data_IF_437234656607
#
_entry.id   IF_437234656607
#
_cell.length_a   1.000
_cell.length_b   1.000
_cell.length_c   1.000
_cell.angle_alpha   90.00
_cell.angle_beta   90.00
_cell.angle_gamma   90.00
#
_symmetry.space_group_name_H-M   'P 1'
#
loop_
_entity.id
_entity.type
_entity.pdbx_description
1 polymer ?
#
# COMPACT_ATOMS: atom_id res chain seq x y z
N UNK A 1 6.69 -9.31 -8.97
CA UNK A 1 6.64 -8.14 -8.07
C UNK A 1 5.19 -7.52 -8.17
N UNK A 2 4.89 -7.05 -7.10
CA UNK A 2 3.80 -6.44 -6.97
C UNK A 2 3.97 -4.67 -7.21
N UNK A 3 2.79 -3.77 -7.87
CA UNK A 3 2.99 -3.21 -8.54
C UNK A 3 1.59 -2.51 -7.68
N UNK A 4 1.73 -1.06 -7.91
CA UNK A 4 0.66 -0.03 -6.84
C UNK A 4 0.62 0.75 -7.91
N UNK A 5 -0.81 1.34 -7.76
CA UNK A 5 -1.70 2.38 -8.38
C UNK A 5 -1.78 3.22 -7.63
N UNK A 6 -1.24 4.04 -7.13
CA UNK A 6 -1.47 5.90 -6.69
C UNK A 6 -2.35 6.68 -6.70
N UNK A 7 -3.15 6.91 -6.03
CA UNK A 7 -4.22 7.65 -6.35
C UNK A 7 -3.65 8.79 -5.59
N UNK A 8 -3.29 10.08 -5.54
CA UNK A 8 -3.28 11.53 -5.10
C UNK A 8 -2.94 12.48 -5.48
N UNK A 9 -4.16 13.68 -5.06
CA UNK A 9 -4.52 14.87 -5.69
C UNK A 9 -3.23 15.49 -6.02
N UNK A 10 -2.76 15.92 -7.18
CA UNK A 10 -1.85 16.74 -7.53
C UNK A 10 -1.42 18.03 -6.82
N UNK A 11 -2.43 18.95 -6.12
CA UNK A 11 -2.79 20.01 -5.86
C UNK A 11 -3.35 19.92 -4.85
N UNK A 12 -3.62 20.70 -3.99
CA UNK A 12 -4.49 20.66 -2.55
C UNK A 12 -3.93 22.09 -1.99
N UNK A 13 -4.96 22.34 -1.13
CA UNK A 13 -5.12 23.43 0.07
C UNK A 13 -3.90 23.63 1.52
N UNK A 14 -3.54 24.08 2.27
CA UNK A 14 -3.20 23.88 3.20
C UNK A 14 -3.80 23.28 4.03
N UNK A 15 -4.38 22.69 4.71
CA UNK A 15 -5.44 22.05 5.77
C UNK A 15 -6.22 21.24 5.07
N UNK A 16 -6.18 20.98 3.82
CA UNK A 16 -7.20 20.15 3.39
C UNK A 16 -6.85 18.83 3.60
N UNK A 17 -8.10 17.97 3.99
CA UNK A 17 -8.36 16.58 4.36
C UNK A 17 -8.21 15.64 3.17
N UNK A 18 -6.91 15.32 2.65
CA UNK A 18 -6.60 14.64 1.10
C UNK A 18 -6.99 12.97 1.28
N UNK A 19 -7.80 12.79 0.57
CA UNK A 19 -8.04 11.16 0.34
C UNK A 19 -7.07 10.38 -0.64
N UNK A 20 -6.29 9.65 -0.03
CA UNK A 20 -5.64 8.85 -0.74
C UNK A 20 -5.38 7.09 -1.21
N UNK A 21 -5.78 6.65 -2.13
CA UNK A 21 -6.11 5.41 -2.45
C UNK A 21 -5.00 4.55 -2.72
N UNK A 22 -4.68 3.47 -2.85
CA UNK A 22 -3.72 2.38 -2.82
C UNK A 22 -4.16 1.34 -3.42
N UNK A 23 -3.84 1.17 -4.58
CA UNK A 23 -4.40 -0.17 -5.45
C UNK A 23 -2.90 -1.07 -5.77
N UNK A 24 -2.34 -2.31 -5.03
CA UNK A 24 -1.58 -2.89 -5.02
C UNK A 24 -1.51 -4.37 -5.98
N UNK A 25 -1.42 -4.04 -6.88
CA UNK A 25 -1.98 -5.55 -7.81
C UNK A 25 -0.78 -7.19 -6.90
N UNK A 26 -1.14 -7.90 -6.72
CA UNK A 26 -0.85 -8.82 -5.77
C UNK A 26 -1.54 -10.16 -5.43
N UNK A 27 -1.42 -11.45 -5.62
CA UNK A 27 -2.70 -12.40 -5.40
C UNK A 27 -3.16 -13.16 -4.20
N UNK A 28 -2.65 -12.74 -3.59
CA UNK A 28 -2.21 -12.90 -2.04
C UNK A 28 -2.74 -14.26 -1.92
N UNK A 29 -1.77 -14.89 -1.75
CA UNK A 29 -1.73 -16.66 -1.96
C UNK A 29 -2.09 -17.08 -0.43
N UNK A 30 -3.18 -17.55 -0.50
CA UNK A 30 -3.58 -17.60 1.79
C UNK A 30 -2.79 -19.11 2.00
N UNK A 31 -2.20 -20.03 1.32
CA UNK A 31 -1.63 -20.84 1.63
C UNK A 31 -2.24 -21.81 2.10
N UNK A 32 -3.75 -22.04 1.93
CA UNK A 32 -5.00 -22.87 2.21
C UNK A 32 -5.41 -23.09 0.97
N UNK A 33 -4.78 -23.00 -0.18
CA UNK A 33 -5.46 -23.25 -1.60
C UNK A 33 -4.83 -24.76 -2.06
N UNK A 34 -5.59 -25.48 -2.29
CA UNK A 34 -5.26 -26.93 -2.72
C UNK A 34 -4.31 -26.55 -3.80
N UNK A 35 -2.80 -27.77 -4.08
CA UNK A 35 -3.01 -27.87 -5.80
C UNK A 35 -2.93 -29.06 -6.37
N UNK A 36 -3.22 -29.05 -7.38
CA UNK A 36 -3.35 -30.56 -8.59
C UNK A 36 -2.72 -31.96 -7.76
N UNK A 37 -1.99 -31.65 -6.70
CA UNK A 37 -1.63 -32.83 -6.23
C UNK A 37 -2.03 -32.74 -4.69
N UNK A 38 -2.97 -31.97 -4.53
CA UNK A 38 -3.13 -32.58 -3.15
C UNK A 38 -2.78 -31.71 -1.47
N UNK A 39 -1.29 -31.08 -2.08
CA UNK A 39 -0.80 -29.93 -1.74
C UNK A 39 -1.40 -28.72 -1.54
N UNK A 40 -0.81 -28.12 -0.69
CA UNK A 40 -0.98 -26.74 -1.06
C UNK A 40 -0.04 -25.91 -1.38
N UNK A 41 -0.26 -24.56 -2.10
CA UNK A 41 0.33 -23.88 -2.59
C UNK A 41 0.75 -22.73 -1.45
N UNK A 42 1.91 -22.44 -1.26
CA UNK A 42 2.86 -21.70 -0.41
C UNK A 42 2.40 -20.28 -0.22
N UNK A 43 1.99 -20.29 0.82
CA UNK A 43 1.49 -18.74 1.43
C UNK A 43 2.30 -17.84 1.00
N UNK A 44 1.99 -16.39 0.12
CA UNK A 44 2.67 -15.49 -0.50
C UNK A 44 1.40 -14.31 -0.16
N UNK A 45 1.75 -13.38 0.65
CA UNK A 45 0.68 -12.32 0.95
C UNK A 45 1.61 -10.89 1.11
N UNK A 46 1.30 -10.12 0.76
CA UNK A 46 1.49 -8.60 1.20
C UNK A 46 1.08 -8.41 2.75
N UNK A 47 2.17 -8.35 3.81
CA UNK A 47 2.09 -8.68 5.22
C UNK A 47 1.99 -7.06 6.05
N UNK A 48 3.08 -6.40 4.97
CA UNK A 48 2.62 -4.75 5.61
C UNK A 48 2.50 -3.79 4.43
N UNK A 49 2.04 -2.66 4.69
CA UNK A 49 2.12 -1.40 3.98
C UNK A 49 2.00 -0.61 4.96
N UNK A 50 3.14 0.84 4.66
CA UNK A 50 3.29 1.60 5.46
C UNK A 50 3.46 3.08 4.08
N UNK A 51 2.90 4.29 4.76
CA UNK A 51 3.08 5.85 3.83
C UNK A 51 3.59 6.62 4.58
N UNK A 52 4.88 7.52 4.29
CA UNK A 52 5.24 8.30 5.20
C UNK A 52 4.76 9.46 4.29
N UNK A 53 4.63 10.95 4.48
CA UNK A 53 4.81 12.20 4.25
C UNK A 53 6.18 12.81 4.79
N UNK A 54 7.19 13.13 3.73
CA UNK A 54 8.48 13.99 4.03
C UNK A 54 8.68 13.16 5.37
N UNK A 55 9.23 11.93 5.19
CA UNK A 55 9.73 10.64 6.22
C UNK A 55 8.31 10.74 7.59
N UNK A 56 7.63 11.52 7.78
CA UNK A 56 6.64 11.84 9.07
C UNK A 56 5.74 10.72 8.29
N UNK A 57 5.28 9.56 9.35
CA UNK A 57 4.52 8.12 9.50
C UNK A 57 3.48 8.94 9.54
N UNK A 58 2.31 8.44 8.28
CA UNK A 58 1.02 9.05 8.64
C UNK A 58 -0.04 8.02 8.37
N UNK A 59 0.32 7.02 7.94
CA UNK A 59 -0.59 5.48 8.38
C UNK A 59 0.60 4.23 7.73
N UNK A 60 -0.13 3.22 8.56
CA UNK A 60 0.59 2.22 8.19
C UNK A 60 -0.38 1.01 8.72
N UNK A 61 -0.18 -0.29 8.18
CA UNK A 61 -1.64 -1.39 7.96
C UNK A 61 -0.58 -3.06 7.97
N UNK A 62 -0.98 -3.79 8.90
CA UNK A 62 -0.84 -4.96 8.77
C UNK A 62 -1.92 -6.00 7.83
N UNK A 63 -1.42 -6.89 7.55
CA UNK A 63 -2.26 -7.21 6.43
C UNK A 63 -2.08 -8.72 6.34
N UNK A 64 -3.13 -9.57 6.41
CA UNK A 64 -3.32 -11.18 6.72
C UNK A 64 -4.03 -11.44 5.73
N UNK A 65 -3.91 -12.82 5.20
CA UNK A 65 -4.71 -14.31 4.74
C UNK A 65 -6.23 -13.56 3.98
N UNK A 66 -6.62 -12.83 5.05
CA UNK A 66 -8.11 -12.49 4.50
C UNK A 66 -8.18 -11.06 3.91
N UNK A 67 -7.29 -10.71 3.67
CA UNK A 67 -7.32 -9.77 2.52
C UNK A 67 -7.26 -10.40 1.55
N UNK A 68 -8.38 -9.79 0.24
CA UNK A 68 -8.48 -10.38 -0.81
C UNK A 68 -7.57 -9.82 -2.08
N UNK A 69 -7.38 -10.39 -3.32
CA UNK A 69 -6.31 -10.27 -3.93
C UNK A 69 -6.62 -8.84 -4.26
N UNK A 70 -5.25 -8.43 -5.13
CA UNK A 70 -5.24 -6.82 -5.14
C UNK A 70 -5.97 -5.78 -3.77
N UNK A 71 -5.14 -5.71 -2.97
CA UNK A 71 -5.50 -5.32 -1.63
C UNK A 71 -5.67 -3.56 -2.20
N UNK A 72 -6.60 -3.10 -1.80
CA UNK A 72 -7.41 -1.45 -2.18
C UNK A 72 -6.94 -1.22 -0.54
N UNK A 73 -6.37 0.32 -0.40
CA UNK A 73 -6.21 0.75 0.63
C UNK A 73 -6.82 2.06 0.28
N UNK A 74 -7.12 2.76 1.38
CA UNK A 74 -7.90 4.35 1.82
C UNK A 74 -7.64 4.50 2.63
N UNK A 75 -6.94 6.37 2.69
CA UNK A 75 -6.60 6.78 4.00
C UNK A 75 -6.56 7.70 3.34
N UNK A 76 -6.62 8.88 5.22
CA UNK A 76 -6.53 10.31 5.08
C UNK A 76 -5.54 10.86 5.39
N UNK A 77 -5.10 12.16 4.93
CA UNK A 77 -4.11 12.86 5.20
C UNK A 77 -4.39 14.55 5.10
N UNK A 78 -3.67 15.01 6.43
CA UNK A 78 -3.68 16.61 6.33
C UNK A 78 -2.68 17.22 5.04
N UNK A 79 -2.45 18.15 4.30
CA UNK A 79 -1.91 18.81 3.54
C UNK A 79 -1.44 19.90 4.45
N UNK A 80 0.09 19.70 4.64
CA UNK A 80 0.33 20.68 5.54
C UNK A 80 1.43 21.60 4.44
N UNK A 81 2.37 20.67 3.53
CA UNK A 81 3.09 21.75 2.78
C UNK A 81 3.51 20.55 1.45
N UNK A 82 3.88 21.47 0.93
CA UNK A 82 4.19 20.21 -0.44
C UNK A 82 5.30 19.57 0.12
N UNK A 83 5.42 17.90 -0.59
CA UNK A 83 6.16 17.62 -0.27
C UNK A 83 6.05 15.97 -0.78
N UNK A 84 6.53 15.22 -0.30
CA UNK A 84 6.70 13.86 -0.83
C UNK A 84 5.72 12.68 -0.43
N UNK A 85 4.93 11.57 -0.67
CA UNK A 85 4.13 10.64 0.02
C UNK A 85 4.90 9.52 -0.10
N UNK A 86 5.36 8.57 0.31
CA UNK A 86 6.52 7.31 0.12
C UNK A 86 5.40 6.25 0.21
N UNK A 87 5.48 5.67 -0.30
CA UNK A 87 4.56 4.00 -0.07
C UNK A 87 5.45 2.78 -0.26
N UNK A 88 5.35 2.21 1.46
CA UNK A 88 6.15 0.67 1.12
C UNK A 88 5.29 -0.29 1.35
N UNK A 89 5.43 -1.44 0.44
CA UNK A 89 4.82 -2.26 0.92
C UNK A 89 5.76 -3.86 1.00
N UNK A 90 5.91 -4.74 1.74
CA UNK A 90 6.59 -5.62 1.85
C UNK A 90 5.86 -7.21 2.31
N UNK A 91 6.24 -8.01 1.39
CA UNK A 91 5.88 -9.55 1.34
C UNK A 91 6.21 -10.35 2.14
N UNK A 92 5.87 -11.39 2.04
CA UNK A 92 6.10 -13.07 2.77
C UNK A 92 7.57 -13.36 2.84
N UNK A 93 8.09 -13.14 1.96
CA UNK A 93 9.61 -12.88 1.22
C UNK A 93 10.77 -12.00 1.88
N UNK A 94 10.05 -10.83 2.48
CA UNK A 94 10.87 -9.88 3.17
C UNK A 94 11.04 -9.04 1.99
N UNK A 95 10.81 -9.03 0.90
CA UNK A 95 10.89 -8.16 -0.23
C UNK A 95 9.48 -6.86 -0.21
N UNK A 96 10.33 -5.28 0.08
CA UNK A 96 10.16 -4.21 0.27
C UNK A 96 10.19 -3.86 -1.41
N UNK A 97 8.93 -3.21 -1.88
CA UNK A 97 8.67 -2.18 -2.74
C UNK A 97 8.09 -0.75 -2.25
N UNK A 98 8.93 0.07 -2.84
CA UNK A 98 8.35 1.22 -2.58
C UNK A 98 8.11 2.65 -3.70
N UNK A 99 7.52 3.16 -3.81
CA UNK A 99 7.00 4.17 -4.72
C UNK A 99 6.37 5.32 -4.59
N UNK A 100 6.71 6.49 -4.75
CA UNK A 100 6.68 7.85 -4.43
C UNK A 100 5.41 8.42 -4.72
N UNK A 101 4.40 9.46 -4.36
CA UNK A 101 4.05 10.64 -5.43
C UNK A 101 3.90 12.08 -4.52
N UNK A 102 4.38 13.02 -5.25
CA UNK A 102 4.38 14.11 -4.87
C UNK A 102 3.32 14.94 -4.93
N UNK A 103 3.19 15.47 -3.90
CA UNK A 103 1.91 16.22 -3.18
C UNK A 103 2.14 18.12 -3.28
N UNK A 104 1.43 18.88 -3.90
CA UNK A 104 1.54 20.22 -4.06
C UNK A 104 0.60 20.92 -3.11
N UNK A 105 1.27 21.69 -2.31
CA UNK A 105 0.60 22.36 -1.31
C UNK A 105 0.64 23.74 -1.57
N UNK A 106 -0.60 24.44 -1.80
CA UNK A 106 -0.72 26.06 -1.87
C UNK A 106 -0.90 27.34 -0.53
#
# INVERSE_FOLDING_TARGET
>A
MARALVNVPAKVKRGDVVEIKVLISHPMETGFRPDPNGKFYPRDILKSFACTYDSEPVFSAELFPAVSANPFLSFTVVATQTGVLTFSWTDDKDQTQVQTAKIEVE
#
